data_IF_427811292307
#
_entry.id   IF_427811292307
#
_cell.length_a   1.000
_cell.length_b   1.000
_cell.length_c   1.000
_cell.angle_alpha   90.00
_cell.angle_beta   90.00
_cell.angle_gamma   90.00
#
_symmetry.space_group_name_H-M   'P 1'
#
loop_
_entity.id
_entity.type
_entity.pdbx_description
1 polymer ?
#
# COMPACT_ATOMS: atom_id res chain seq x y z
N UNK A 1 18.49 4.74 23.26
CA UNK A 1 17.46 5.59 21.85
C UNK A 1 17.15 3.96 20.88
N UNK A 2 18.01 4.16 19.68
CA UNK A 2 18.59 2.83 18.69
C UNK A 2 16.88 1.73 19.11
N UNK A 3 17.47 1.14 20.53
CA UNK A 3 16.48 0.27 21.18
C UNK A 3 14.70 0.52 20.79
N UNK A 4 14.39 1.54 21.40
CA UNK A 4 13.57 2.08 21.16
C UNK A 4 12.51 2.62 19.99
N UNK A 5 13.35 2.85 19.19
CA UNK A 5 13.35 3.24 18.05
C UNK A 5 13.19 2.25 16.88
N UNK A 6 13.92 1.00 17.08
CA UNK A 6 13.58 -0.24 16.73
C UNK A 6 12.14 -1.14 16.98
N UNK A 7 12.24 -1.34 18.10
CA UNK A 7 11.03 -1.29 18.58
C UNK A 7 9.41 -1.17 18.55
N UNK A 8 9.32 0.39 18.08
CA UNK A 8 8.32 1.13 17.73
C UNK A 8 8.36 0.83 16.30
N UNK A 9 9.14 0.76 15.30
CA UNK A 9 9.55 0.49 14.15
C UNK A 9 8.99 -1.21 13.71
N UNK A 10 9.30 -1.85 14.67
CA UNK A 10 8.81 -3.39 14.24
C UNK A 10 7.12 -2.91 14.58
N UNK A 11 6.33 -2.50 15.74
CA UNK A 11 5.61 -2.11 15.83
C UNK A 11 4.00 -1.69 14.48
N UNK A 12 4.79 -0.43 14.17
CA UNK A 12 4.35 0.15 13.12
C UNK A 12 4.54 -0.52 11.43
N UNK A 13 5.27 -1.42 11.46
CA UNK A 13 5.94 -2.51 10.52
C UNK A 13 4.91 -3.47 10.43
N UNK A 14 4.60 -4.20 11.86
CA UNK A 14 4.09 -5.20 11.98
C UNK A 14 2.37 -4.69 11.70
N UNK A 15 2.27 -3.92 11.85
CA UNK A 15 0.64 -3.35 11.79
C UNK A 15 0.33 -2.75 10.20
N UNK A 16 1.37 -2.52 9.53
CA UNK A 16 1.53 -2.45 7.97
C UNK A 16 1.12 -3.64 7.44
N UNK A 17 1.56 -4.40 7.90
CA UNK A 17 1.94 -6.47 7.34
C UNK A 17 0.25 -6.76 7.68
N UNK A 18 0.17 -6.52 8.52
CA UNK A 18 -1.22 -7.03 8.93
C UNK A 18 -2.22 -6.09 7.84
N UNK A 19 -2.34 -4.86 7.50
CA UNK A 19 -3.60 -4.53 6.94
C UNK A 19 -3.06 -4.70 5.58
N UNK A 20 -1.89 -5.13 5.16
CA UNK A 20 -1.80 -5.80 3.71
C UNK A 20 -2.34 -7.16 3.82
N UNK A 21 -1.91 -7.83 4.79
CA UNK A 21 -2.78 -9.17 4.39
C UNK A 21 -4.29 -9.25 4.67
N UNK A 22 -4.74 -8.62 5.63
CA UNK A 22 -6.20 -8.85 6.47
C UNK A 22 -6.49 -7.86 5.76
N UNK A 23 -6.24 -6.93 4.47
CA UNK A 23 -7.28 -6.36 3.69
C UNK A 23 -8.13 -5.14 4.64
N UNK A 24 -8.17 -5.60 5.53
CA UNK A 24 -8.67 -4.27 6.65
C UNK A 24 -8.49 -3.10 6.53
N UNK A 25 -9.31 -2.06 6.96
CA UNK A 25 -9.03 -0.71 6.64
C UNK A 25 -8.11 -0.01 8.11
N UNK A 26 -7.17 0.35 7.56
CA UNK A 26 -6.30 1.21 8.27
C UNK A 26 -6.51 1.89 9.65
N UNK A 27 -6.74 2.27 10.71
CA UNK A 27 -6.86 3.36 11.42
C UNK A 27 -6.34 4.67 10.80
N UNK A 28 -4.93 4.88 10.47
CA UNK A 28 -4.91 6.60 10.09
C UNK A 28 -5.70 6.58 8.42
N UNK A 29 -6.66 6.02 8.19
CA UNK A 29 -7.18 6.65 6.86
C UNK A 29 -8.17 8.10 7.54
N UNK A 30 -7.63 9.07 6.98
CA UNK A 30 -7.83 9.91 7.23
C UNK A 30 -8.66 11.00 6.39
N UNK A 31 -8.14 11.21 5.39
CA UNK A 31 -8.39 11.85 4.22
C UNK A 31 -8.22 11.22 2.58
N UNK A 32 -8.39 11.42 1.61
CA UNK A 32 -8.59 10.96 0.60
C UNK A 32 -6.52 11.21 0.40
N UNK A 33 -6.00 11.95 0.56
CA UNK A 33 -4.37 12.67 0.47
C UNK A 33 -3.88 12.27 1.70
N UNK A 34 -4.42 11.47 2.62
CA UNK A 34 -3.35 11.27 3.90
C UNK A 34 -4.12 9.75 4.31
N UNK A 35 -3.89 8.84 3.31
CA UNK A 35 -4.18 7.18 3.50
C UNK A 35 -3.02 6.55 3.13
N UNK A 36 -2.68 5.59 4.58
CA UNK A 36 -1.55 4.29 4.56
C UNK A 36 -2.26 3.13 3.72
N UNK A 37 -3.72 3.12 3.39
CA UNK A 37 -4.15 2.46 2.80
C UNK A 37 -4.16 1.95 0.93
N UNK A 38 -3.69 3.45 0.80
CA UNK A 38 -3.06 3.71 -0.97
C UNK A 38 -1.91 3.07 -0.52
N UNK A 39 -1.24 3.65 -0.03
CA UNK A 39 0.06 3.46 -0.04
C UNK A 39 0.99 1.83 0.05
N UNK A 40 0.39 1.01 0.50
CA UNK A 40 0.08 -0.19 1.25
C UNK A 40 -0.29 -1.26 0.10
N UNK A 41 -1.13 -0.39 -0.73
CA UNK A 41 -1.46 -1.43 -1.59
C UNK A 41 -1.79 -1.04 -3.19
N UNK A 42 -0.54 0.30 -3.29
CA UNK A 42 0.10 0.58 -4.72
C UNK A 42 0.66 -0.73 -5.41
N UNK A 43 0.89 -0.10 -6.38
CA UNK A 43 1.85 -1.15 -7.30
C UNK A 43 2.94 -1.59 -6.70
N UNK A 44 3.56 -0.20 -6.02
CA UNK A 44 5.30 -0.06 -5.33
C UNK A 44 5.23 -0.41 -3.88
N UNK A 45 4.25 -1.09 -3.39
CA UNK A 45 3.93 -1.86 -1.83
C UNK A 45 4.57 -3.26 -2.03
N UNK A 46 5.01 -3.56 -3.75
CA UNK A 46 5.60 -4.74 -3.16
C UNK A 46 6.71 -4.91 -4.06
N UNK A 47 8.10 -5.62 -3.16
CA UNK A 47 9.32 -5.32 -4.35
C UNK A 47 9.43 -6.87 -4.59
N UNK A 48 9.63 -7.60 -5.76
CA UNK A 48 9.46 -8.84 -6.56
C UNK A 48 8.69 -9.76 -5.62
N UNK A 49 7.82 -9.20 -5.11
CA UNK A 49 6.31 -10.08 -4.76
C UNK A 49 6.96 -10.28 -3.21
N UNK A 50 7.48 -9.33 -2.52
CA UNK A 50 7.43 -9.56 -1.45
C UNK A 50 7.04 -8.04 -0.73
N UNK A 51 6.13 -7.85 0.19
CA UNK A 51 5.66 -6.09 0.97
C UNK A 51 6.77 -5.72 1.20
N UNK A 52 6.40 -4.69 1.01
CA UNK A 52 7.71 -3.25 1.56
C UNK A 52 7.56 -3.03 3.13
N UNK A 53 6.05 -3.71 3.76
CA UNK A 53 5.97 -3.72 5.06
C UNK A 53 7.07 -4.77 5.97
N UNK A 54 6.70 -5.97 4.93
CA UNK A 54 7.38 -6.92 5.65
C UNK A 54 9.10 -6.70 5.49
N UNK A 55 9.63 -6.39 4.39
CA UNK A 55 11.17 -6.12 4.04
C UNK A 55 11.68 -4.88 5.33
N UNK A 56 10.46 -3.64 5.81
CA UNK A 56 10.76 -3.10 6.50
C UNK A 56 10.25 -3.21 7.99
N UNK A 57 9.66 -4.84 8.05
CA UNK A 57 9.93 -5.32 9.56
C UNK A 57 10.79 -6.17 10.13
N UNK A 58 11.57 -7.02 8.86
CA UNK A 58 12.85 -7.04 8.63
C UNK A 58 14.51 -5.89 9.44
N UNK A 59 13.74 -5.33 8.59
CA UNK A 59 14.90 -4.40 8.53
C UNK A 59 14.73 -3.75 10.19
N UNK A 60 13.74 -3.66 11.01
CA UNK A 60 13.86 -3.04 12.49
C UNK A 60 14.27 -4.35 13.38
N UNK A 61 14.01 -5.60 13.03
CA UNK A 61 14.24 -6.34 13.79
C UNK A 61 16.03 -6.76 13.48
N UNK A 62 16.01 -6.89 12.66
CA UNK A 62 17.76 -6.88 12.17
C UNK A 62 18.12 -5.58 12.93
N UNK A 63 18.08 -4.19 13.24
CA UNK A 63 18.69 -3.42 13.80
C UNK A 63 18.26 -3.60 15.24
N UNK A 64 17.25 -4.37 16.15
CA UNK A 64 17.16 -4.76 17.40
C UNK A 64 18.62 -5.91 17.43
N UNK A 65 18.07 -6.91 16.62
CA UNK A 65 19.13 -7.91 16.95
C UNK A 65 20.82 -7.33 17.18
N UNK A 66 21.69 -6.67 15.71
CA UNK A 66 22.38 -6.25 15.99
C UNK A 66 23.19 -5.50 17.20
N UNK A 67 22.17 -4.66 17.93
CA UNK A 67 22.27 -3.88 18.89
C UNK A 67 22.24 -4.78 20.15
N UNK A 68 21.15 -5.47 19.95
CA UNK A 68 21.47 -6.73 21.34
C UNK A 68 22.42 -7.79 21.14
N UNK A 69 22.97 -7.77 20.17
CA UNK A 69 24.39 -8.30 20.23
C UNK A 69 25.43 -7.88 20.52
N UNK A 70 25.82 -6.51 20.38
CA UNK A 70 26.76 -6.05 20.96
C UNK A 70 27.75 -5.60 19.79
N UNK A 71 27.90 -6.19 18.87
CA UNK A 71 29.20 -6.15 18.38
C UNK A 71 30.19 -5.12 18.05
N UNK A 72 31.48 -5.14 17.80
CA UNK A 72 32.48 -3.69 17.80
C UNK A 72 32.18 -3.21 16.55
N UNK A 73 31.55 -3.51 15.08
CA UNK A 73 30.85 -2.94 14.33
C UNK A 73 29.72 -2.77 13.92
N UNK A 74 28.62 -2.43 15.00
CA UNK A 74 27.39 -2.81 15.24
C UNK A 74 27.18 -1.36 14.46
N UNK A 75 27.67 -0.03 15.21
CA UNK A 75 27.12 0.96 14.89
C UNK A 75 27.37 1.53 13.49
N UNK A 76 28.32 0.88 12.89
CA UNK A 76 28.82 1.26 11.53
C UNK A 76 27.83 0.27 10.52
N UNK A 77 27.55 -1.17 11.03
CA UNK A 77 26.57 -1.67 9.98
C UNK A 77 25.46 -1.01 10.39
N UNK A 78 25.01 -0.59 11.03
CA UNK A 78 23.61 0.42 10.96
C UNK A 78 23.40 1.05 10.63
N UNK A 79 24.49 2.14 10.48
CA UNK A 79 24.45 3.52 9.29
C UNK A 79 24.29 2.76 8.20
N UNK A 80 25.18 1.87 7.35
CA UNK A 80 24.97 1.44 6.19
C UNK A 80 23.85 0.66 6.12
N UNK A 81 23.42 -0.32 6.66
CA UNK A 81 21.80 -0.74 6.61
C UNK A 81 20.75 0.23 6.31
N UNK A 82 20.82 0.83 7.69
CA UNK A 82 19.91 1.82 7.52
C UNK A 82 19.98 3.27 6.01
N UNK A 83 20.95 3.58 5.82
CA UNK A 83 20.99 4.40 5.02
C UNK A 83 20.62 4.00 3.36
N UNK A 84 20.70 2.42 3.45
CA UNK A 84 20.33 2.14 2.09
C UNK A 84 19.09 1.42 2.34
N UNK A 85 18.59 1.28 3.07
CA UNK A 85 17.00 1.10 3.33
C UNK A 85 16.27 2.43 3.34
N UNK A 86 16.63 3.64 3.62
CA UNK A 86 15.68 4.94 3.29
C UNK A 86 15.71 5.27 1.97
N UNK A 87 16.99 5.38 0.94
CA UNK A 87 17.04 5.64 -0.19
C UNK A 87 15.91 5.06 -1.22
N UNK A 88 15.20 3.96 -1.16
CA UNK A 88 14.36 3.46 -1.80
C UNK A 88 12.73 3.98 -1.86
N UNK A 89 12.58 4.60 0.01
CA UNK A 89 11.40 5.12 0.58
C UNK A 89 10.99 6.56 0.42
N UNK A 90 11.94 7.34 -0.39
CA UNK A 90 11.69 8.64 -0.94
C UNK A 90 10.21 8.71 -2.10
N UNK A 91 9.71 7.79 -2.13
CA UNK A 91 8.28 8.01 -3.62
C UNK A 91 7.76 8.90 -2.71
N UNK A 92 6.78 9.48 -3.74
CA UNK A 92 5.57 10.94 -3.47
C UNK A 92 4.32 10.68 -2.89
N UNK A 93 4.50 9.50 -1.81
CA UNK A 93 2.82 9.16 -1.19
C UNK A 93 3.01 9.69 0.54
N UNK A 94 2.24 9.86 0.50
CA UNK A 94 1.31 10.60 2.15
C UNK A 94 0.88 10.01 3.03
N UNK A 95 1.84 8.75 3.64
CA UNK A 95 1.54 8.17 4.58
C UNK A 95 2.18 8.43 6.12
N UNK A 96 1.56 8.94 7.51
CA UNK A 96 2.16 9.06 8.30
C UNK A 96 2.62 7.52 9.32
N UNK A 97 2.21 6.55 8.78
CA UNK A 97 3.15 5.45 9.30
C UNK A 97 4.27 5.13 8.72
N UNK A 98 4.78 5.34 7.41
CA UNK A 98 5.45 5.33 6.10
C UNK A 98 6.55 6.85 6.53
N UNK A 99 5.95 7.55 6.83
CA UNK A 99 6.60 9.16 7.29
C UNK A 99 7.72 9.15 8.65
N UNK A 100 6.42 8.03 9.96
CA UNK A 100 7.23 8.37 10.78
C UNK A 100 7.95 7.27 11.46
N UNK A 101 8.03 5.99 10.09
CA UNK A 101 9.00 5.17 10.31
C UNK A 101 10.10 5.65 9.67
N UNK A 102 10.47 7.19 8.85
CA UNK A 102 11.43 7.53 8.04
C UNK A 102 12.38 8.13 8.86
N UNK A 103 11.47 8.51 9.91
CA UNK A 103 12.05 9.67 11.38
C UNK A 103 12.51 8.54 12.17
N UNK A 104 11.95 7.37 12.54
CA UNK A 104 12.94 6.90 13.37
C UNK A 104 14.60 6.40 12.69
N UNK A 105 14.10 5.93 10.73
CA UNK A 105 15.41 5.74 10.26
C UNK A 105 16.05 6.74 10.85
N UNK A 106 15.86 8.16 10.30
CA UNK A 106 16.78 9.32 10.61
C UNK A 106 17.23 9.30 11.88
N UNK A 107 16.47 9.20 12.83
CA UNK A 107 16.96 8.91 14.54
C UNK A 107 17.86 8.26 14.61
N UNK A 108 18.23 6.84 13.99
CA UNK A 108 18.90 5.69 14.01
C UNK A 108 20.35 5.98 13.64
N UNK A 109 19.86 6.66 12.46
CA UNK A 109 21.36 7.35 11.28
C UNK A 109 21.83 8.33 12.41
N UNK A 110 21.29 9.25 12.92
CA UNK A 110 22.39 10.29 13.73
C UNK A 110 22.93 9.39 15.12
N UNK A 111 21.98 8.64 15.74
CA UNK A 111 22.52 8.14 16.69
C UNK A 111 23.79 7.26 16.79
N UNK A 112 23.36 6.25 15.76
CA UNK A 112 24.75 5.70 14.69
C UNK A 112 26.17 6.04 14.41
N UNK A 113 26.12 7.40 14.09
CA UNK A 113 27.06 8.49 13.55
C UNK A 113 27.66 8.78 14.91
N UNK A 114 27.21 9.42 15.63
CA UNK A 114 27.60 9.98 17.18
C UNK A 114 28.00 8.97 17.76
N UNK A 115 27.54 7.47 18.13
CA UNK A 115 27.39 6.50 18.79
C UNK A 115 29.40 6.12 17.93
N UNK A 116 29.55 6.19 16.70
CA UNK A 116 30.77 5.51 16.25
C UNK A 116 31.95 6.23 16.05
N UNK A 117 31.43 7.71 16.40
CA UNK A 117 33.26 8.76 16.28
C UNK A 117 33.47 8.70 15.04
N UNK A 118 32.74 8.19 13.70
CA UNK A 118 33.11 8.29 12.29
C UNK A 118 33.57 10.14 12.35
N UNK A 119 34.93 10.06 11.40
CA UNK A 119 35.45 11.32 10.87
C UNK A 119 34.37 11.39 9.67
N UNK A 120 34.33 13.04 9.09
CA UNK A 120 33.46 13.56 8.05
C UNK A 120 33.63 12.68 6.89
N UNK A 121 35.05 12.18 6.73
CA UNK A 121 35.64 11.78 5.60
C UNK A 121 34.98 10.44 5.62
N UNK A 122 35.37 9.50 6.40
CA UNK A 122 34.91 7.67 6.65
C UNK A 122 33.65 7.70 6.37
N UNK A 123 32.77 9.24 7.06
CA UNK A 123 30.95 8.93 6.63
C UNK A 123 31.08 9.26 5.43
N UNK A 124 31.66 9.81 4.96
CA UNK A 124 31.29 10.18 3.52
C UNK A 124 32.00 9.24 2.04
N UNK A 125 33.21 8.36 2.75
CA UNK A 125 33.41 7.26 1.79
C UNK A 125 32.65 5.79 2.03
N UNK A 126 32.11 5.82 3.05
CA UNK A 126 31.56 4.48 3.39
C UNK A 126 29.54 4.78 2.96
N UNK A 127 28.96 6.15 2.79
CA UNK A 127 28.22 6.71 2.88
C UNK A 127 27.85 6.79 1.42
N UNK A 128 29.06 7.40 0.76
CA UNK A 128 28.38 7.61 -0.84
C UNK A 128 28.03 5.88 -1.80
N UNK A 129 28.92 5.14 -1.95
CA UNK A 129 28.61 4.06 -2.32
C UNK A 129 27.55 3.24 -2.15
N UNK A 130 26.83 3.51 -0.74
CA UNK A 130 25.80 3.28 -0.30
C UNK A 130 24.00 4.10 -0.80
N UNK A 131 24.40 5.44 -1.09
CA UNK A 131 23.80 5.97 -1.54
C UNK A 131 23.42 6.16 -3.20
N UNK A 132 24.78 5.33 -3.75
CA UNK A 132 24.54 5.21 -5.53
C UNK A 132 24.29 4.12 -5.55
N UNK A 133 23.94 3.12 -4.80
CA UNK A 133 23.86 1.69 -4.54
C UNK A 133 22.06 1.41 -4.50
N UNK A 134 22.02 2.28 -3.36
CA UNK A 134 20.09 2.52 -3.12
C UNK A 134 19.77 3.40 -3.71
N UNK A 135 20.31 4.42 -4.67
CA UNK A 135 19.61 5.16 -5.95
C UNK A 135 19.71 4.08 -6.79
N UNK A 136 20.45 3.43 -7.42
CA UNK A 136 20.52 2.16 -8.66
C UNK A 136 19.09 1.32 -8.20
N UNK A 137 18.94 0.78 -6.97
CA UNK A 137 18.21 -0.26 -6.67
C UNK A 137 16.44 0.22 -7.00
N UNK A 138 16.44 1.66 -6.71
CA UNK A 138 15.17 2.12 -6.39
C UNK A 138 14.95 2.51 -8.06
N UNK A 139 15.48 2.90 -8.45
CA UNK A 139 15.54 3.06 -10.49
C UNK A 139 15.25 1.32 -11.24
N UNK A 140 15.72 0.72 -10.47
CA UNK A 140 15.84 -1.19 -11.23
C UNK A 140 14.36 -1.17 -10.60
N UNK A 141 13.83 -1.08 -9.50
CA UNK A 141 12.66 -1.56 -8.60
C UNK A 141 11.61 -0.72 -9.20
N UNK A 142 11.81 0.33 -9.78
CA UNK A 142 10.98 1.73 -10.42
C UNK A 142 10.56 0.80 -12.12
N UNK A 143 11.47 0.70 -12.42
CA UNK A 143 11.79 0.62 -13.82
C UNK A 143 11.23 -1.42 -14.10
N UNK A 144 11.36 -1.85 -13.51
CA UNK A 144 10.89 -3.25 -12.98
C UNK A 144 9.29 -3.36 -12.71
N UNK A 145 8.77 -2.54 -11.71
CA UNK A 145 7.49 -2.23 -11.45
C UNK A 145 6.59 -1.74 -12.68
N UNK A 146 7.07 -0.70 -13.32
CA UNK A 146 6.46 -0.18 -14.17
C UNK A 146 6.63 -0.55 -15.57
N UNK A 147 7.47 -1.15 -15.65
CA UNK A 147 7.70 -2.13 -16.89
C UNK A 147 6.96 -3.51 -17.04
N UNK A 148 6.82 -4.08 -15.99
CA UNK A 148 6.12 -5.31 -15.70
C UNK A 148 4.33 -5.01 -15.42
N UNK A 149 4.10 -4.06 -15.57
CA UNK A 149 2.35 -3.31 -15.14
C UNK A 149 2.08 -3.86 -16.80
N UNK A 150 1.50 -4.90 -17.52
CA UNK A 150 0.87 -5.31 -18.40
C UNK A 150 -0.42 -4.93 -17.63
N UNK A 151 -1.02 -3.77 -17.90
CA UNK A 151 -2.64 -3.31 -17.85
C UNK A 151 -3.36 -4.73 -18.26
N UNK A 152 -3.50 -5.29 -17.52
CA UNK A 152 -4.79 -6.26 -18.31
C UNK A 152 -5.90 -5.96 -18.43
N UNK A 153 -6.26 -5.43 -19.99
CA UNK A 153 -7.49 -4.68 -20.38
C UNK A 153 -8.77 -5.21 -19.35
N UNK A 154 -9.08 -4.97 -18.85
CA UNK A 154 -10.77 -5.37 -18.48
C UNK A 154 -11.98 -5.19 -19.29
N UNK A 155 -11.64 -3.89 -20.24
CA UNK A 155 -12.59 -3.44 -21.03
C UNK A 155 -14.01 -4.34 -20.99
N UNK A 156 -13.67 -5.08 -21.72
CA UNK A 156 -14.67 -6.32 -22.17
C UNK A 156 -15.31 -7.05 -21.01
N UNK A 157 -14.52 -7.36 -19.98
CA UNK A 157 -14.92 -7.82 -18.69
C UNK A 157 -16.52 -6.80 -17.97
N UNK A 158 -15.62 -5.39 -17.95
CA UNK A 158 -16.69 -4.36 -17.78
C UNK A 158 -18.07 -4.02 -18.44
N UNK A 159 -18.03 -4.14 -19.54
CA UNK A 159 -18.90 -4.15 -20.44
C UNK A 159 -19.86 -5.20 -20.17
N UNK A 160 -19.60 -6.91 -20.57
CA UNK A 160 -20.04 -7.77 -20.06
C UNK A 160 -20.68 -7.56 -18.44
N UNK A 161 -20.00 -7.12 -17.03
CA UNK A 161 -20.81 -6.91 -16.35
C UNK A 161 -21.91 -5.52 -16.25
N UNK A 162 -21.72 -4.71 -16.65
CA UNK A 162 -22.92 -3.64 -16.95
C UNK A 162 -23.94 -4.06 -17.95
N UNK A 163 -23.63 -5.48 -18.91
CA UNK A 163 -24.99 -5.99 -19.71
C UNK A 163 -26.03 -7.15 -18.81
N UNK A 164 -24.66 -7.56 -17.73
CA UNK A 164 -25.49 -8.27 -16.53
C UNK A 164 -26.14 -7.25 -15.71
N UNK A 165 -26.72 -6.16 -15.81
CA UNK A 165 -27.05 -5.17 -15.09
C UNK A 165 -25.99 -5.17 -13.66
N UNK A 166 -24.65 -4.90 -13.58
CA UNK A 166 -24.16 -5.15 -12.46
C UNK A 166 -23.92 -3.72 -12.02
N UNK A 167 -24.32 -3.53 -10.78
CA UNK A 167 -24.21 -1.69 -10.66
C UNK A 167 -22.74 -1.89 -9.39
N UNK A 168 -21.92 -1.16 -9.20
CA UNK A 168 -20.85 -1.09 -8.52
C UNK A 168 -20.99 0.24 -6.99
N UNK A 169 -21.62 -0.45 -5.98
CA UNK A 169 -21.66 0.93 -4.67
C UNK A 169 -20.49 0.79 -4.00
N UNK A 170 -20.14 1.94 -4.28
CA UNK A 170 -18.62 2.68 -3.87
C UNK A 170 -18.63 3.82 -3.11
N UNK A 171 -18.23 4.44 -2.05
CA UNK A 171 -17.43 5.43 -1.57
C UNK A 171 -16.07 6.47 -1.57
N UNK A 172 -16.25 7.68 -1.86
CA UNK A 172 -15.24 8.36 -1.97
C UNK A 172 -14.26 8.27 -0.70
N UNK A 173 -14.51 7.88 0.38
CA UNK A 173 -14.11 7.46 1.56
C UNK A 173 -14.42 6.38 2.15
N UNK A 174 -13.71 5.37 1.06
CA UNK A 174 -13.87 3.52 1.19
C UNK A 174 -12.16 3.18 0.60
N UNK A 175 -11.67 3.29 1.29
CA UNK A 175 -10.38 2.72 1.17
C UNK A 175 -10.15 0.93 0.44
N UNK A 176 -11.25 -0.01 1.00
CA UNK A 176 -11.45 -0.64 0.23
C UNK A 176 -11.89 -0.32 -1.31
N UNK A 177 -12.54 0.16 -1.52
CA UNK A 177 -13.01 0.61 -2.93
C UNK A 177 -11.77 1.36 -3.74
N UNK A 178 -11.30 2.06 -3.14
CA UNK A 178 -9.59 2.50 -3.82
C UNK A 178 -8.91 1.13 -4.15
N UNK A 179 -8.76 0.00 -3.40
CA UNK A 179 -8.21 -0.96 -3.88
C UNK A 179 -8.91 -2.00 -5.36
N UNK A 180 -10.45 -1.94 -5.09
CA UNK A 180 -11.13 -2.69 -6.06
C UNK A 180 -11.14 -1.57 -7.06
N UNK A 181 -10.95 -0.81 -7.34
CA UNK A 181 -10.87 -0.06 -8.50
C UNK A 181 -9.12 -0.03 -9.34
N UNK A 182 -8.29 -0.53 -8.25
CA UNK A 182 -6.75 -0.77 -8.45
C UNK A 182 -6.91 -2.08 -9.05
N UNK A 183 -7.51 -3.28 -8.79
CA UNK A 183 -7.67 -4.71 -9.40
C UNK A 183 -8.45 -4.48 -11.01
N UNK A 184 -9.78 -3.52 -10.69
CA UNK A 184 -10.42 -3.16 -12.41
C UNK A 184 -9.27 -2.15 -13.19
N UNK A 185 -8.45 -1.69 -12.74
CA UNK A 185 -7.50 -0.66 -13.92
C UNK A 185 -8.36 0.15 -14.28
N UNK A 186 -7.81 1.01 -15.06
CA UNK A 186 -8.83 1.77 -16.27
C UNK A 186 -10.00 1.87 -16.30
N UNK A 187 -10.47 -0.24 -16.43
CA UNK A 187 -11.58 0.09 -17.18
C UNK A 187 -12.71 0.03 -16.03
N UNK A 188 -12.48 0.45 -14.56
CA UNK A 188 -13.44 0.70 -13.60
C UNK A 188 -13.97 1.95 -13.76
N UNK A 189 -13.76 2.93 -14.64
CA UNK A 189 -14.31 3.85 -14.63
C UNK A 189 -15.47 4.02 -15.91
N UNK A 190 -15.32 2.78 -16.69
CA UNK A 190 -16.64 2.27 -17.57
C UNK A 190 -18.05 1.62 -16.53
N UNK A 191 -17.33 1.01 -15.63
CA UNK A 191 -18.40 0.39 -14.72
C UNK A 191 -19.59 1.85 -14.13
N UNK A 192 -20.58 0.70 -14.54
CA UNK A 192 -22.34 1.08 -13.64
C UNK A 192 -21.74 1.42 -12.46
N UNK A 193 -21.16 2.62 -11.94
CA UNK A 193 -21.32 2.32 -10.11
C UNK A 193 -21.94 3.87 -9.65
N UNK A 194 -22.00 3.38 -8.24
CA UNK A 194 -23.32 4.82 -7.79
C UNK A 194 -22.32 4.97 -6.41
N UNK A 195 -22.23 6.57 -6.02
CA UNK A 195 -21.13 6.83 -4.96
C UNK A 195 -22.82 7.29 -4.10
N UNK A 196 -21.72 6.44 -2.80
CA UNK A 196 -22.76 6.58 -1.80
C UNK A 196 -22.28 7.47 -0.32
N UNK A 197 -21.59 7.88 -0.79
CA UNK A 197 -21.10 9.48 0.27
C UNK A 197 -21.33 10.74 -0.33
N UNK A 198 -21.95 11.65 0.28
CA UNK A 198 -22.24 12.88 -0.17
C UNK A 198 -21.06 13.54 -0.77
N UNK A 199 -19.92 14.05 -0.43
CA UNK A 199 -18.48 14.32 -0.75
C UNK A 199 -18.14 13.96 -1.77
N UNK A 200 -18.61 13.00 -2.28
CA UNK A 200 -18.52 12.14 -3.72
C UNK A 200 -18.68 12.85 -5.41
N UNK A 201 -18.32 12.39 -6.18
CA UNK A 201 -18.45 12.91 -7.01
C UNK A 201 -20.34 12.47 -8.14
N UNK A 202 -21.26 13.34 -8.37
CA UNK A 202 -22.41 13.08 -8.10
C UNK A 202 -23.26 11.71 -7.25
N UNK A 203 -23.46 12.36 -5.99
CA UNK A 203 -23.34 11.43 -5.11
C UNK A 203 -25.22 10.89 -4.88
N UNK A 204 -25.42 9.93 -4.52
CA UNK A 204 -26.70 8.85 -4.40
C UNK A 204 -27.03 8.48 -2.87
N UNK A 205 -26.86 9.28 -1.83
CA UNK A 205 -26.53 8.64 -0.81
C UNK A 205 -28.16 7.75 -0.44
N UNK A 206 -28.84 8.70 -1.11
CA UNK A 206 -30.85 8.11 -0.61
C UNK A 206 -30.89 6.51 -1.31
N UNK A 207 -30.26 6.57 -2.50
CA UNK A 207 -30.14 5.68 -3.17
C UNK A 207 -29.38 4.31 -2.60
N UNK A 208 -28.52 4.63 -2.05
CA UNK A 208 -27.92 3.73 -1.04
C UNK A 208 -28.93 3.36 -0.05
N UNK A 209 -29.08 4.01 0.68
CA UNK A 209 -30.18 3.62 1.99
C UNK A 209 -30.95 2.98 1.11
N UNK A 210 -31.73 3.30 0.34
CA UNK A 210 -33.12 2.40 -0.35
C UNK A 210 -32.26 1.09 -0.77
N UNK A 211 -31.43 0.87 -1.41
CA UNK A 211 -31.01 -0.73 -1.52
C UNK A 211 -30.22 -1.16 -0.12
N UNK A 212 -30.25 -0.69 1.18
CA UNK A 212 -29.28 -1.48 2.04
C UNK A 212 -28.52 -1.37 1.89
N UNK A 213 -27.39 -0.71 1.44
CA UNK A 213 -25.84 -0.68 1.17
C UNK A 213 -25.90 -0.24 2.86
N UNK A 214 -25.24 -1.57 3.34
CA UNK A 214 -24.51 -1.23 4.77
C UNK A 214 -23.31 -1.28 4.54
N UNK A 215 -22.45 -1.71 3.30
CA UNK A 215 -21.14 -1.97 3.29
C UNK A 215 -20.89 -1.59 1.94
N UNK A 216 -19.26 -0.77 1.73
CA UNK A 216 -18.78 -0.61 0.38
C UNK A 216 -17.52 -0.90 0.58
N UNK A 217 -16.97 -1.86 -0.39
CA UNK A 217 -17.57 -1.86 -1.91
C UNK A 217 -18.55 -3.19 -2.04
N UNK A 218 -19.77 -3.11 -2.55
CA UNK A 218 -21.00 -3.81 -2.67
C UNK A 218 -21.09 -3.86 -4.21
N UNK A 219 -21.15 -5.29 -5.11
CA UNK A 219 -21.82 -5.16 -6.38
C UNK A 219 -23.06 -6.00 -6.14
N UNK A 220 -23.86 -5.59 -6.99
CA UNK A 220 -25.58 -5.49 -6.98
C UNK A 220 -25.68 -5.73 -8.31
N UNK A 221 -26.31 -6.86 -8.22
CA UNK A 221 -27.03 -7.54 -10.00
C UNK A 221 -28.65 -7.12 -10.34
N UNK A 222 -29.09 -6.31 -10.59
CA UNK A 222 -30.55 -5.88 -10.71
C UNK A 222 -30.84 -6.66 -12.25
N UNK A 223 -32.09 -7.13 -12.35
CA UNK A 223 -32.97 -7.04 -13.42
C UNK A 223 -34.24 -6.20 -13.11
N UNK A 224 -34.25 -5.00 -13.67
CA UNK A 224 -35.26 -3.84 -14.05
C UNK A 224 -35.05 -3.59 -12.28
N UNK A 225 -36.21 -3.91 -11.75
CA UNK A 225 -36.15 -2.77 -9.95
C UNK A 225 -36.09 -4.42 -9.21
N UNK A 226 -35.60 -5.66 -9.26
CA UNK A 226 -35.50 -6.95 -8.68
C UNK A 226 -34.33 -6.82 -8.36
N UNK A 227 -33.47 -7.04 -7.21
CA UNK A 227 -32.44 -6.70 -6.88
C UNK A 227 -32.41 -9.31 -7.20
N UNK A 228 -31.47 -9.89 -7.95
CA UNK A 228 -30.99 -11.21 -7.81
C UNK A 228 -29.98 -11.00 -7.52
N UNK A 229 -28.89 -10.58 -7.16
CA UNK A 229 -27.61 -11.27 -6.22
C UNK A 229 -27.02 -10.56 -5.89
N UNK A 230 -26.24 -10.37 -4.62
CA UNK A 230 -25.53 -9.59 -3.93
C UNK A 230 -24.28 -9.93 -3.42
N UNK A 231 -23.15 -9.37 -3.38
CA UNK A 231 -21.42 -10.00 -3.08
C UNK A 231 -20.64 -7.99 -2.31
N UNK A 232 -20.19 -8.37 -1.27
CA UNK A 232 -19.89 -7.36 -0.70
C UNK A 232 -18.33 -7.50 -0.63
N UNK A 233 -17.85 -6.03 -0.01
CA UNK A 233 -16.72 -6.44 0.42
C UNK A 233 -15.17 -6.55 -1.35
N UNK A 234 -13.92 -6.50 -0.56
CA UNK A 234 -13.17 -6.82 -1.55
C UNK A 234 -13.19 -7.98 -2.47
N UNK A 235 -13.46 -7.99 -4.24
CA UNK A 235 -13.32 -9.27 -5.05
C UNK A 235 -12.69 -9.40 -6.02
N UNK A 236 -11.71 -10.36 -5.79
CA UNK A 236 -10.61 -10.77 -7.30
C UNK A 236 -11.77 -10.41 -8.31
N UNK A 237 -10.94 -10.63 -9.50
CA UNK A 237 -11.81 -10.77 -10.64
C UNK A 237 -12.37 -12.04 -11.03
N UNK A 238 -11.37 -13.14 -10.69
CA UNK A 238 -12.13 -14.57 -10.63
C UNK A 238 -13.81 -15.02 -9.82
N UNK A 239 -14.02 -14.10 -9.08
CA UNK A 239 -14.59 -14.27 -7.71
C UNK A 239 -16.00 -13.06 -8.48
N UNK A 240 -15.91 -12.02 -8.94
CA UNK A 240 -16.26 -10.80 -10.04
C UNK A 240 -17.30 -12.03 -11.61
N UNK A 241 -16.13 -12.58 -11.83
CA UNK A 241 -16.25 -13.44 -13.00
C UNK A 241 -17.42 -14.53 -12.83
N UNK A 242 -16.90 -15.20 -12.00
CA UNK A 242 -17.80 -16.22 -11.24
C UNK A 242 -19.66 -15.64 -10.82
N UNK A 243 -19.44 -14.36 -10.17
CA UNK A 243 -20.20 -13.63 -9.79
C UNK A 243 -21.47 -13.26 -11.09
N UNK A 244 -21.19 -13.24 -11.74
CA UNK A 244 -21.87 -11.97 -13.11
C UNK A 244 -21.81 -12.83 -14.09
N UNK A 245 -20.98 -14.26 -13.96
CA UNK A 245 -20.94 -15.57 -15.47
C UNK A 245 -20.47 -14.90 -16.16
N UNK A 246 -19.53 -13.75 -16.16
CA UNK A 246 -18.59 -13.19 -17.25
C UNK A 246 -17.10 -13.41 -17.65
N UNK A 247 -16.54 -13.75 -18.91
CA UNK A 247 -15.23 -14.47 -18.55
C UNK A 247 -14.08 -13.15 -18.56
N UNK A 248 -13.47 -13.32 -17.54
CA UNK A 248 -11.71 -12.33 -17.56
C UNK A 248 -10.86 -12.62 -18.24
N UNK A 249 -11.01 -12.16 -19.12
CA UNK A 249 -10.00 -12.64 -20.40
C UNK A 249 -8.68 -11.59 -19.99
#
# INVERSE_FOLDING_TARGET
>A
MIVLCAITGIGIMSYLTYIHYSQSKSFCDISQEVSCDVVTTSIYSEIFGIPVSVLGLLYFAAVLFLILKKRDRAFQTLFIITLFALVPSLYNSICILCETSKVLMLIIIGASLWASGLDSKTVLRMGAPVLIAGLVAAGVTYFAQTGTVVKKDYSNFIQCLNSKGVVYYKSVRCSTCRRQEMILGEAYKKLNSIECHPDGENPQPELCLSKKITKTPTFLMESGVTEIKRIEGLQQIKDLSAFANCAAE
#
